data_IF_537786906732
#
_entry.id   IF_537786906732
#
_cell.length_a   1.000
_cell.length_b   1.000
_cell.length_c   1.000
_cell.angle_alpha   90.00
_cell.angle_beta   90.00
_cell.angle_gamma   90.00
#
_symmetry.space_group_name_H-M   'P 1'
#
loop_
_entity.id
_entity.type
_entity.pdbx_description
1 polymer ?
#
# COMPACT_ATOMS: atom_id res chain seq x y z
N UNK A 1 54.13 -75.12 1.79
CA UNK A 1 52.77 -74.10 1.76
C UNK A 1 52.01 -73.68 2.89
N UNK A 2 52.16 -72.34 2.38
CA UNK A 2 51.59 -70.97 3.14
C UNK A 2 50.24 -71.10 2.84
N UNK A 3 49.05 -71.32 4.24
CA UNK A 3 47.61 -70.98 3.46
C UNK A 3 47.30 -69.12 4.34
N UNK A 4 46.85 -68.41 3.29
CA UNK A 4 46.66 -67.47 3.05
C UNK A 4 44.85 -66.81 3.83
N UNK A 5 44.79 -66.80 5.08
CA UNK A 5 43.61 -66.20 5.57
C UNK A 5 42.49 -65.51 4.70
N UNK A 6 41.49 -66.16 4.04
CA UNK A 6 40.16 -65.18 3.87
C UNK A 6 40.12 -64.47 4.82
N UNK A 7 39.55 -63.44 4.77
CA UNK A 7 38.97 -62.15 5.53
C UNK A 7 37.36 -62.18 4.64
N UNK A 8 36.79 -62.13 5.21
CA UNK A 8 35.29 -62.31 4.69
C UNK A 8 34.85 -60.77 4.66
N UNK A 9 35.24 -59.97 3.62
CA UNK A 9 34.08 -58.58 3.45
C UNK A 9 32.76 -58.38 4.12
N UNK A 10 32.37 -57.94 5.04
CA UNK A 10 30.77 -58.10 5.78
C UNK A 10 30.80 -56.65 4.94
N UNK A 11 29.11 -56.76 4.33
CA UNK A 11 28.55 -56.01 3.35
C UNK A 11 28.82 -55.02 3.70
N UNK A 12 29.34 -53.85 3.35
CA UNK A 12 29.27 -52.00 3.15
C UNK A 12 28.00 -51.80 3.77
N UNK A 13 28.14 -50.94 4.66
CA UNK A 13 27.18 -50.17 5.11
C UNK A 13 26.67 -49.54 4.76
N UNK A 14 25.53 -49.28 3.69
CA UNK A 14 24.99 -47.72 3.17
C UNK A 14 24.87 -47.09 3.85
N UNK A 15 25.30 -45.85 3.42
CA UNK A 15 25.64 -44.59 4.39
C UNK A 15 24.20 -44.19 4.43
N UNK A 16 23.72 -44.05 6.01
CA UNK A 16 22.34 -43.55 6.23
C UNK A 16 22.30 -42.35 5.65
N UNK A 17 21.28 -41.86 4.70
CA UNK A 17 21.29 -41.12 4.60
C UNK A 17 20.96 -39.97 5.44
N UNK A 18 22.27 -39.05 5.43
CA UNK A 18 21.95 -37.94 6.71
C UNK A 18 20.76 -37.18 6.72
N UNK A 19 20.16 -37.52 7.73
CA UNK A 19 19.51 -36.39 7.99
C UNK A 19 19.36 -35.08 7.55
N UNK A 20 18.26 -34.15 6.56
CA UNK A 20 18.75 -32.90 6.27
C UNK A 20 19.16 -32.13 7.43
N UNK A 21 19.75 -30.76 7.72
CA UNK A 21 19.45 -29.88 9.01
C UNK A 21 18.05 -29.68 8.66
N UNK A 22 17.31 -29.11 10.06
CA UNK A 22 16.23 -28.80 10.04
C UNK A 22 15.77 -27.54 9.10
N UNK A 23 16.68 -26.58 8.78
CA UNK A 23 16.44 -25.37 7.81
C UNK A 23 16.61 -25.56 6.60
N UNK A 24 17.26 -26.99 5.59
CA UNK A 24 17.31 -27.10 4.36
C UNK A 24 16.69 -27.83 4.35
N UNK A 25 16.04 -29.13 5.27
CA UNK A 25 14.70 -29.67 4.53
C UNK A 25 13.31 -28.68 4.45
N UNK A 26 13.36 -27.55 5.24
CA UNK A 26 12.20 -26.78 5.92
C UNK A 26 12.39 -25.58 4.31
N UNK A 27 13.58 -25.99 3.92
CA UNK A 27 13.93 -24.58 2.33
C UNK A 27 13.29 -25.40 1.33
N UNK A 28 13.97 -27.20 1.24
CA UNK A 28 13.36 -28.01 0.49
C UNK A 28 11.62 -28.00 -0.02
N UNK A 29 10.98 -28.32 1.13
CA UNK A 29 9.39 -27.74 1.58
C UNK A 29 8.97 -26.66 0.31
N UNK A 30 9.43 -25.63 1.08
CA UNK A 30 9.33 -24.33 0.78
C UNK A 30 9.41 -23.87 -0.71
N UNK A 31 10.59 -24.72 -1.74
CA UNK A 31 10.31 -24.83 -3.33
C UNK A 31 9.65 -25.92 -3.90
N UNK A 32 8.93 -27.18 -3.38
CA UNK A 32 8.36 -27.53 -3.43
C UNK A 32 7.38 -27.94 -4.53
N UNK A 33 6.68 -26.44 -5.31
CA UNK A 33 5.64 -26.37 -6.02
C UNK A 33 3.95 -26.32 -5.81
N UNK A 34 4.24 -27.46 -4.68
CA UNK A 34 2.43 -27.67 -4.11
C UNK A 34 2.54 -26.68 -2.40
N UNK A 35 1.49 -26.35 -2.93
CA UNK A 35 0.82 -25.19 -1.96
C UNK A 35 0.55 -25.56 -0.75
N UNK A 36 -0.14 -26.87 -0.62
CA UNK A 36 -0.79 -27.66 1.03
C UNK A 36 0.71 -27.95 1.45
N UNK A 37 2.41 -28.24 0.83
CA UNK A 37 3.21 -28.79 1.70
C UNK A 37 4.00 -27.10 2.25
N UNK A 38 3.62 -26.31 0.95
CA UNK A 38 4.28 -24.98 1.27
C UNK A 38 3.72 -24.37 2.36
N UNK A 39 2.33 -24.28 2.63
CA UNK A 39 1.37 -23.40 3.65
C UNK A 39 1.85 -24.35 5.38
N UNK A 40 1.69 -25.88 4.67
CA UNK A 40 2.57 -26.53 6.01
C UNK A 40 3.92 -26.17 6.50
N UNK A 41 5.29 -26.17 5.89
CA UNK A 41 5.93 -25.48 5.68
C UNK A 41 6.49 -24.37 6.65
N UNK A 42 5.33 -23.06 6.24
CA UNK A 42 5.15 -21.61 6.45
C UNK A 42 4.46 -21.65 8.00
N UNK A 43 3.81 -22.51 8.13
CA UNK A 43 3.41 -22.92 9.69
C UNK A 43 3.93 -23.40 10.83
N UNK A 44 5.11 -24.30 10.32
CA UNK A 44 5.91 -25.26 11.24
C UNK A 44 7.16 -24.30 11.62
N UNK A 45 7.73 -23.91 10.47
CA UNK A 45 8.98 -23.17 10.68
C UNK A 45 8.62 -21.38 11.52
N UNK A 46 7.54 -21.54 12.16
CA UNK A 46 6.79 -20.06 12.86
C UNK A 46 7.87 -20.45 14.05
N UNK A 47 8.34 -19.25 14.87
CA UNK A 47 9.20 -18.23 13.88
C UNK A 47 9.91 -18.33 12.72
N UNK A 48 10.12 -17.75 12.18
CA UNK A 48 10.82 -17.87 10.60
C UNK A 48 12.04 -17.50 11.11
N UNK A 49 13.22 -19.07 10.93
CA UNK A 49 14.50 -18.69 10.39
C UNK A 49 14.94 -18.21 9.72
N UNK A 50 16.20 -17.15 10.04
CA UNK A 50 17.32 -16.03 9.32
C UNK A 50 17.06 -16.71 7.99
N UNK A 51 17.52 -17.61 7.75
CA UNK A 51 18.16 -19.02 6.52
C UNK A 51 16.93 -18.72 5.63
N UNK A 52 15.77 -18.84 6.10
CA UNK A 52 14.53 -19.29 5.36
C UNK A 52 13.83 -17.73 4.66
N UNK A 53 14.13 -16.51 4.97
CA UNK A 53 13.56 -15.17 4.61
C UNK A 53 13.89 -15.48 2.92
N UNK A 54 15.04 -15.20 2.59
CA UNK A 54 15.38 -15.58 0.72
C UNK A 54 14.33 -16.49 0.42
N UNK A 55 13.96 -17.85 0.94
CA UNK A 55 13.00 -18.55 0.10
C UNK A 55 11.62 -18.00 0.11
N UNK A 56 11.44 -17.67 1.62
CA UNK A 56 9.38 -16.74 1.19
C UNK A 56 9.49 -15.57 0.42
N UNK A 57 10.60 -14.60 0.49
CA UNK A 57 10.16 -13.88 -0.31
C UNK A 57 9.87 -13.61 -1.55
N UNK A 58 10.19 -14.78 -2.55
CA UNK A 58 9.61 -15.28 -3.93
C UNK A 58 8.14 -15.84 -3.73
N UNK A 59 8.34 -16.44 -2.31
CA UNK A 59 6.78 -17.17 -2.44
C UNK A 59 5.17 -16.07 -2.46
N UNK A 60 5.61 -14.76 -2.40
CA UNK A 60 4.71 -13.37 -2.62
C UNK A 60 4.37 -13.20 -3.94
N UNK A 61 5.05 -13.76 -4.88
CA UNK A 61 4.72 -13.91 -6.16
C UNK A 61 3.15 -15.07 -6.50
N UNK A 62 3.04 -15.87 -5.91
CA UNK A 62 2.21 -17.31 -5.77
C UNK A 62 1.15 -17.05 -4.64
N UNK A 63 -0.32 -16.42 -5.62
CA UNK A 63 -1.79 -16.15 -4.89
C UNK A 63 -1.73 -17.19 -3.83
N UNK A 64 -1.56 -18.48 -4.25
CA UNK A 64 -1.98 -19.51 -3.05
C UNK A 64 -1.61 -19.54 -1.61
N UNK A 65 0.18 -19.48 -1.54
CA UNK A 65 0.66 -19.11 -0.60
C UNK A 65 0.76 -17.80 0.13
N UNK A 66 0.74 -16.89 -0.90
CA UNK A 66 1.34 -15.59 -0.64
C UNK A 66 0.29 -14.73 0.83
N UNK A 67 -0.42 -14.97 1.73
CA UNK A 67 -1.21 -14.76 2.71
C UNK A 67 -0.51 -15.14 4.09
N UNK A 68 0.12 -16.71 3.53
CA UNK A 68 0.79 -16.95 4.82
C UNK A 68 2.42 -16.61 4.74
N UNK A 69 2.52 -16.40 3.61
CA UNK A 69 4.15 -15.55 3.27
C UNK A 69 4.24 -14.77 4.10
N UNK A 70 3.32 -13.26 3.77
CA UNK A 70 2.96 -12.06 4.52
C UNK A 70 3.10 -12.34 5.96
N UNK A 71 2.41 -13.30 6.40
CA UNK A 71 2.02 -13.40 7.14
C UNK A 71 3.93 -13.99 8.19
N UNK A 72 4.73 -15.03 7.61
CA UNK A 72 5.58 -15.30 8.32
C UNK A 72 6.73 -14.37 8.24
N UNK A 73 6.36 -13.80 7.43
CA UNK A 73 7.72 -12.23 7.14
C UNK A 73 7.47 -11.39 8.15
N UNK A 74 5.83 -11.29 8.37
CA UNK A 74 5.80 -10.07 9.02
C UNK A 74 6.14 -9.95 10.75
N UNK A 75 6.08 -11.44 10.75
CA UNK A 75 6.68 -11.59 12.53
C UNK A 75 8.36 -11.39 12.41
N UNK A 76 8.76 -11.71 11.36
CA UNK A 76 10.06 -11.17 11.40
C UNK A 76 11.19 -10.13 10.78
N UNK A 77 9.38 -8.88 10.55
CA UNK A 77 10.03 -7.83 9.58
C UNK A 77 11.21 -7.00 10.11
N UNK A 78 10.86 -6.95 11.60
CA UNK A 78 12.42 -5.68 12.12
C UNK A 78 13.51 -6.39 12.01
N UNK A 79 14.14 -7.53 12.34
CA UNK A 79 14.99 -8.17 12.13
C UNK A 79 15.49 -8.37 10.69
N UNK A 80 14.73 -8.57 9.63
CA UNK A 80 14.96 -8.47 8.29
C UNK A 80 14.58 -7.73 7.69
N UNK A 81 14.56 -6.62 7.61
CA UNK A 81 13.80 -4.95 7.89
C UNK A 81 14.48 -4.85 5.70
N UNK A 82 15.93 -4.86 5.90
CA UNK A 82 16.92 -4.75 5.07
C UNK A 82 16.78 -5.05 3.86
N UNK A 83 16.64 -6.61 4.22
CA UNK A 83 15.97 -7.87 2.89
C UNK A 83 14.65 -7.48 2.57
N UNK A 84 13.92 -7.24 3.25
CA UNK A 84 12.75 -6.46 2.40
C UNK A 84 12.65 -5.57 1.80
N UNK A 85 13.25 -4.75 2.44
CA UNK A 85 13.39 -3.29 1.75
C UNK A 85 14.34 -3.39 0.29
N UNK A 86 15.17 -4.18 0.46
CA UNK A 86 16.22 -4.52 -1.13
C UNK A 86 15.52 -5.48 -1.70
N UNK A 87 14.13 -6.30 -1.52
CA UNK A 87 13.91 -6.79 -2.39
C UNK A 87 12.72 -5.89 -2.73
N UNK A 88 11.92 -5.16 -2.28
CA UNK A 88 11.19 -3.85 -2.40
C UNK A 88 11.85 -2.75 -3.60
N UNK A 89 12.34 -2.66 -3.59
CA UNK A 89 13.62 -1.75 -4.25
C UNK A 89 14.63 -1.84 -5.56
N UNK A 90 14.54 -3.34 -5.53
CA UNK A 90 15.29 -4.23 -6.62
C UNK A 90 14.35 -4.01 -8.08
N UNK A 91 14.37 -3.07 -9.02
CA UNK A 91 13.61 -3.15 -10.31
C UNK A 91 13.34 -5.00 -11.07
N UNK A 92 14.23 -5.41 -10.84
CA UNK A 92 14.74 -6.77 -11.25
C UNK A 92 13.59 -7.93 -10.31
N UNK A 93 13.35 -7.27 -9.11
CA UNK A 93 12.71 -8.57 -8.30
C UNK A 93 11.44 -8.20 -9.13
N UNK A 94 10.06 -9.47 -8.66
CA UNK A 94 9.17 -9.68 -9.22
C UNK A 94 8.07 -9.07 -9.14
N UNK A 95 7.20 -8.00 -10.00
CA UNK A 95 6.47 -6.96 -10.23
C UNK A 95 5.30 -7.50 -8.32
N UNK A 96 4.59 -8.65 -8.56
CA UNK A 96 3.57 -9.78 -7.37
C UNK A 96 4.35 -9.60 -6.28
N UNK A 97 5.92 -9.90 -6.20
CA UNK A 97 6.37 -9.66 -4.98
C UNK A 97 6.57 -8.11 -4.60
N UNK A 98 7.01 -7.26 -5.35
CA UNK A 98 7.28 -6.25 -5.33
C UNK A 98 6.38 -5.11 -4.67
N UNK A 99 5.52 -5.04 -5.28
CA UNK A 99 3.54 -4.82 -4.93
C UNK A 99 2.98 -5.52 -3.56
N UNK A 100 3.76 -6.40 -2.83
CA UNK A 100 3.14 -7.64 -1.46
C UNK A 100 3.88 -6.71 -0.55
N UNK A 101 5.16 -6.83 -0.36
CA UNK A 101 6.24 -6.27 0.22
C UNK A 101 5.57 -4.93 1.32
N UNK A 102 5.59 -3.90 0.78
CA UNK A 102 4.92 -2.85 1.60
C UNK A 102 4.01 -3.73 2.50
N UNK A 103 3.16 -4.58 2.40
CA UNK A 103 2.10 -4.98 3.59
C UNK A 103 2.85 -5.85 4.60
N UNK A 104 4.35 -6.49 4.27
CA UNK A 104 4.83 -6.72 5.08
C UNK A 104 5.63 -5.86 6.07
N UNK A 105 6.41 -4.89 5.43
CA UNK A 105 6.92 -3.64 6.44
C UNK A 105 5.65 -3.00 6.80
N UNK A 106 4.85 -3.04 6.56
CA UNK A 106 3.34 -2.34 7.83
C UNK A 106 3.41 -3.04 9.10
N UNK A 107 4.29 -4.15 9.14
CA UNK A 107 4.17 -4.69 10.33
C UNK A 107 5.29 -4.36 11.17
N UNK A 108 6.55 -3.61 10.70
CA UNK A 108 7.52 -3.00 11.15
C UNK A 108 7.63 -2.05 12.13
N UNK A 109 8.52 -1.90 13.11
CA UNK A 109 8.73 -0.71 13.85
C UNK A 109 9.75 -0.08 13.89
N UNK A 110 10.61 -0.48 12.38
CA UNK A 110 12.25 0.42 12.27
C UNK A 110 11.93 1.57 11.67
N UNK A 111 12.52 3.05 11.73
CA UNK A 111 12.96 3.80 10.47
C UNK A 111 13.44 3.16 9.32
N UNK A 112 14.14 2.18 9.30
CA UNK A 112 14.04 1.83 7.96
C UNK A 112 13.23 1.46 7.03
N UNK A 113 12.53 0.47 7.82
CA UNK A 113 11.30 0.12 7.09
C UNK A 113 10.30 1.95 6.34
N UNK A 114 10.37 2.49 7.66
CA UNK A 114 9.90 4.12 7.05
C UNK A 114 10.45 4.32 5.57
N UNK A 115 11.41 4.96 5.95
CA UNK A 115 13.16 4.96 4.57
C UNK A 115 12.90 4.44 3.44
N UNK A 116 12.27 2.58 3.75
CA UNK A 116 12.58 2.18 2.46
C UNK A 116 11.23 2.17 1.67
N UNK A 117 9.54 2.33 2.44
CA UNK A 117 8.72 2.62 1.44
C UNK A 117 8.52 3.89 1.53
N UNK A 118 8.92 5.23 1.65
CA UNK A 118 9.66 6.78 1.32
C UNK A 118 10.05 6.18 -0.59
N UNK A 119 11.03 5.59 -0.23
CA UNK A 119 11.54 5.11 -1.30
C UNK A 119 10.93 4.57 -2.20
N UNK A 120 10.24 3.80 -1.94
CA UNK A 120 9.15 2.98 -2.65
C UNK A 120 7.72 3.68 -3.24
N UNK A 121 7.80 5.18 -2.82
CA UNK A 121 6.58 5.53 -3.23
C UNK A 121 7.02 6.62 -4.51
N UNK A 122 8.57 6.32 -5.14
CA UNK A 122 9.24 7.00 -6.30
C UNK A 122 8.81 6.04 -7.34
N UNK A 123 8.32 4.46 -7.04
CA UNK A 123 8.57 3.47 -7.92
C UNK A 123 7.83 3.90 -9.38
N UNK A 124 8.45 3.25 -10.37
CA UNK A 124 7.69 3.60 -11.76
C UNK A 124 6.20 2.90 -11.50
N UNK A 125 5.83 1.99 -10.82
CA UNK A 125 4.54 1.15 -10.91
C UNK A 125 3.52 1.74 -10.04
N UNK A 126 2.79 2.45 -10.54
CA UNK A 126 1.64 3.09 -9.55
C UNK A 126 1.32 1.92 -8.83
N UNK A 127 1.13 0.34 -8.42
CA UNK A 127 0.65 -0.54 -7.43
C UNK A 127 1.59 -0.03 -6.13
N UNK A 128 2.88 -0.32 -7.13
CA UNK A 128 4.16 -0.34 -5.57
C UNK A 128 3.90 0.78 -5.17
N UNK A 129 4.07 1.87 -5.76
CA UNK A 129 3.81 3.61 -4.82
C UNK A 129 2.61 3.38 -4.00
N UNK A 130 1.42 3.10 -4.73
CA UNK A 130 0.23 2.85 -3.35
C UNK A 130 0.41 2.05 -2.75
N UNK A 131 0.79 0.87 -2.74
CA UNK A 131 1.19 0.45 -1.64
C UNK A 131 1.84 0.55 -0.65
N UNK A 132 3.11 1.57 -0.89
CA UNK A 132 4.34 1.90 -0.43
C UNK A 132 3.37 3.43 0.72
N UNK A 133 2.28 4.03 0.12
CA UNK A 133 1.51 4.90 0.73
C UNK A 133 0.74 4.59 2.02
N UNK A 134 -0.08 3.40 1.60
CA UNK A 134 -0.87 2.70 2.39
C UNK A 134 -0.22 1.70 3.89
N UNK A 135 0.89 1.22 2.93
CA UNK A 135 1.92 1.11 4.43
C UNK A 135 2.28 1.86 5.41
N UNK A 136 2.65 3.57 4.67
CA UNK A 136 3.00 4.52 5.43
C UNK A 136 2.21 4.69 6.43
N UNK A 137 0.93 4.66 5.73
CA UNK A 137 -0.40 5.44 6.85
C UNK A 137 -0.33 4.60 7.77
N UNK A 138 -1.11 3.33 7.54
CA UNK A 138 -0.65 2.31 8.75
C UNK A 138 -0.07 2.61 9.74
N UNK A 139 1.71 2.48 9.01
CA UNK A 139 2.83 2.53 9.87
C UNK A 139 2.82 4.03 10.67
N UNK A 140 2.54 4.79 10.68
CA UNK A 140 2.32 6.16 11.15
C UNK A 140 0.86 6.45 11.92
N UNK A 141 -0.25 5.38 12.08
CA UNK A 141 -1.23 5.11 12.59
C UNK A 141 -0.66 4.76 14.00
N UNK A 142 -0.21 3.52 13.58
CA UNK A 142 0.33 2.51 14.97
C UNK A 142 1.85 3.23 15.77
N UNK A 143 2.40 3.83 15.05
CA UNK A 143 3.98 4.42 15.34
C UNK A 143 3.83 6.09 15.30
N UNK A 144 2.97 6.69 16.01
CA UNK A 144 3.03 8.48 15.83
C UNK A 144 4.36 9.02 16.10
N UNK A 145 4.76 8.81 16.44
CA UNK A 145 6.32 9.34 16.95
C UNK A 145 7.53 9.12 16.11
N UNK A 146 7.15 8.31 15.11
CA UNK A 146 8.00 7.72 13.91
C UNK A 146 8.20 8.83 12.87
N UNK A 147 9.01 9.40 12.82
CA UNK A 147 8.80 10.87 12.06
C UNK A 147 8.98 10.30 10.51
N UNK A 148 8.04 10.93 9.93
CA UNK A 148 7.97 11.06 8.50
C UNK A 148 8.57 12.14 7.82
N UNK A 149 9.15 12.37 6.54
CA UNK A 149 9.65 13.57 6.32
C UNK A 149 8.77 14.28 5.11
N UNK A 150 8.39 15.30 5.75
CA UNK A 150 7.42 16.20 5.14
C UNK A 150 7.83 16.37 3.71
N UNK A 151 9.20 16.73 3.78
CA UNK A 151 9.31 17.25 2.02
C UNK A 151 9.26 15.76 1.15
N UNK A 152 9.57 14.95 1.63
CA UNK A 152 9.84 13.45 0.60
C UNK A 152 8.60 13.51 0.04
N UNK A 153 7.38 13.55 1.13
CA UNK A 153 5.80 13.67 1.05
C UNK A 153 5.23 14.38 0.05
N UNK A 154 5.77 15.73 0.12
CA UNK A 154 5.33 16.76 -0.75
C UNK A 154 5.83 16.52 -2.76
N UNK A 155 7.19 16.24 -2.35
CA UNK A 155 7.67 15.66 -3.59
C UNK A 155 7.20 14.02 -4.48
N UNK A 156 6.46 13.30 -3.65
CA UNK A 156 6.02 12.11 -4.19
C UNK A 156 4.43 12.44 -4.30
N UNK A 157 3.80 13.47 -3.48
CA UNK A 157 2.49 14.09 -4.32
C UNK A 157 2.73 14.77 -5.36
N UNK A 158 3.87 15.57 -5.64
CA UNK A 158 4.14 16.75 -6.50
C UNK A 158 4.23 15.58 -7.85
N UNK A 159 5.13 14.58 -7.68
CA UNK A 159 5.50 13.97 -9.06
C UNK A 159 3.77 13.23 -9.01
N UNK A 160 3.16 12.53 -8.51
CA UNK A 160 1.73 11.60 -8.80
C UNK A 160 0.86 12.74 -9.31
N UNK A 161 0.56 13.97 -8.72
CA UNK A 161 -0.26 14.97 -9.66
C UNK A 161 0.31 14.84 -11.32
N UNK A 162 1.77 15.29 -11.58
CA UNK A 162 2.17 15.27 -12.51
C UNK A 162 2.22 14.37 -13.20
N UNK A 163 1.95 12.86 -12.84
CA UNK A 163 1.92 12.13 -13.96
C UNK A 163 0.51 11.71 -14.29
N UNK A 164 -0.37 11.68 -13.29
CA UNK A 164 -2.22 11.83 -13.35
C UNK A 164 -2.37 13.08 -14.89
N UNK A 165 -2.17 14.37 -14.64
CA UNK A 165 -2.25 15.79 -15.43
C UNK A 165 -1.41 14.93 -16.84
N UNK A 166 -0.23 14.18 -16.97
CA UNK A 166 -0.01 13.98 -18.42
C UNK A 166 -0.95 12.64 -19.00
N UNK A 167 -1.48 11.74 -18.41
CA UNK A 167 -2.12 11.12 -18.57
C UNK A 167 -3.90 11.90 -19.27
N UNK A 168 -4.05 12.47 -18.66
CA UNK A 168 -5.12 13.62 -18.96
C UNK A 168 -5.04 14.51 -20.21
N UNK A 169 -4.07 14.83 -20.16
CA UNK A 169 -3.67 15.78 -21.63
C UNK A 169 -3.22 14.94 -23.02
N UNK A 170 -2.69 13.83 -22.79
CA UNK A 170 -2.44 13.18 -23.85
C UNK A 170 -4.05 12.78 -24.12
N UNK A 171 -4.99 12.43 -23.40
CA UNK A 171 -6.36 11.84 -24.12
C UNK A 171 -7.10 13.21 -24.52
N UNK A 172 -7.12 14.48 -23.92
CA UNK A 172 -7.95 15.48 -24.33
C UNK A 172 -8.18 15.69 -25.92
N UNK A 173 -6.97 15.37 -26.67
CA UNK A 173 -7.53 15.34 -28.48
C UNK A 173 -8.11 14.01 -28.74
N UNK A 174 -8.22 12.96 -28.06
CA UNK A 174 -9.52 11.81 -28.51
C UNK A 174 -10.45 12.09 -28.33
N UNK A 175 -11.25 12.79 -27.03
CA UNK A 175 -12.89 13.23 -27.21
C UNK A 175 -13.33 14.16 -28.40
N UNK A 176 -12.31 15.06 -28.93
CA UNK A 176 -12.71 15.71 -30.42
C UNK A 176 -13.78 15.12 -31.53
N UNK A 177 -13.43 13.90 -31.28
CA UNK A 177 -14.52 12.80 -32.37
C UNK A 177 -15.68 12.74 -31.22
N UNK A 178 -17.11 12.04 -31.98
CA UNK A 178 -17.92 12.14 -30.91
C UNK A 178 -18.07 10.45 -31.73
N UNK A 179 -17.35 9.75 -32.25
CA UNK A 179 -17.74 8.69 -33.23
C UNK A 179 -16.84 7.58 -32.38
N UNK A 180 -15.53 7.33 -31.76
CA UNK A 180 -14.84 6.69 -31.69
C UNK A 180 -14.57 6.49 -30.09
N UNK A 181 -15.74 7.17 -29.50
CA UNK A 181 -15.09 6.52 -27.75
C UNK A 181 -15.82 5.39 -27.17
N UNK A 182 -14.80 4.82 -26.58
CA UNK A 182 -15.13 3.30 -26.19
C UNK A 182 -15.18 3.46 -25.25
N UNK A 183 -16.24 3.33 -24.56
CA UNK A 183 -17.07 3.30 -22.68
C UNK A 183 -15.88 2.70 -21.64
N UNK A 184 -15.44 1.95 -22.25
CA UNK A 184 -14.33 1.06 -20.97
C UNK A 184 -12.94 2.00 -20.88
N UNK A 185 -13.20 2.45 -22.14
CA UNK A 185 -11.88 3.09 -21.90
C UNK A 185 -11.73 4.82 -21.29
N UNK A 186 -12.87 5.18 -21.28
CA UNK A 186 -13.25 6.67 -20.15
C UNK A 186 -13.32 5.99 -19.11
N UNK A 187 -13.92 4.75 -18.51
CA UNK A 187 -14.62 4.18 -16.91
C UNK A 187 -12.65 4.23 -16.51
N UNK A 188 -11.77 3.44 -17.17
CA UNK A 188 -10.52 3.09 -16.91
C UNK A 188 -9.68 4.11 -16.68
N UNK A 189 -9.89 5.52 -17.24
CA UNK A 189 -9.28 6.63 -17.18
C UNK A 189 -9.69 7.23 -15.87
N UNK A 190 -11.19 7.20 -15.67
CA UNK A 190 -11.79 7.35 -14.23
C UNK A 190 -11.25 6.58 -13.24
N UNK A 191 -11.41 5.49 -12.82
CA UNK A 191 -11.02 4.74 -12.09
C UNK A 191 -9.45 4.96 -11.69
N UNK A 192 -8.72 5.19 -12.48
CA UNK A 192 -7.15 5.91 -12.49
C UNK A 192 -7.13 6.97 -11.87
N UNK A 193 -7.84 7.56 -12.35
CA UNK A 193 -7.76 9.43 -11.68
C UNK A 193 -8.17 9.26 -9.80
N UNK A 194 -8.95 8.50 -9.81
CA UNK A 194 -9.70 8.44 -8.58
C UNK A 194 -8.68 7.78 -7.38
N UNK A 195 -8.63 6.58 -8.19
CA UNK A 195 -7.12 5.81 -7.20
C UNK A 195 -5.77 6.89 -6.93
N UNK A 196 -5.44 7.67 -8.43
CA UNK A 196 -4.21 8.66 -7.74
C UNK A 196 -4.67 9.60 -7.20
N UNK A 197 -6.00 10.28 -7.08
CA UNK A 197 -6.18 11.11 -5.64
C UNK A 197 -6.27 10.60 -4.58
N UNK A 198 -7.11 9.36 -4.37
CA UNK A 198 -7.11 8.63 -3.57
C UNK A 198 -5.36 8.81 -2.57
N UNK A 199 -4.73 7.77 -3.29
CA UNK A 199 -3.07 7.77 -3.01
C UNK A 199 -2.61 9.48 -2.73
N UNK A 200 -2.79 10.50 -3.46
CA UNK A 200 -2.50 11.69 -3.07
C UNK A 200 -2.70 11.78 -1.46
N UNK A 201 -4.35 12.12 -1.26
CA UNK A 201 -5.02 11.85 -0.26
C UNK A 201 -4.18 11.46 0.96
N UNK A 202 -4.10 10.26 1.17
CA UNK A 202 -2.81 9.26 1.65
C UNK A 202 -1.98 8.83 2.17
N UNK A 203 -1.22 10.07 1.05
CA UNK A 203 0.31 10.54 0.93
C UNK A 203 0.06 12.03 2.15
N UNK A 204 -0.86 12.78 1.95
CA UNK A 204 -0.99 13.93 2.61
C UNK A 204 -1.69 13.77 4.18
N UNK A 205 -2.47 12.89 4.23
CA UNK A 205 -2.35 11.94 5.69
C UNK A 205 -1.46 11.75 6.48
N UNK A 206 0.00 12.03 6.27
CA UNK A 206 1.11 11.11 6.83
C UNK A 206 1.79 12.97 7.43
N UNK A 207 1.13 13.92 6.91
CA UNK A 207 1.73 15.43 7.11
C UNK A 207 0.75 16.49 7.69
N UNK A 208 -0.34 16.08 7.06
CA UNK A 208 -1.69 17.03 7.75
C UNK A 208 -2.63 16.32 8.79
N UNK A 209 -3.79 16.79 9.31
CA UNK A 209 -4.68 16.22 10.15
C UNK A 209 -5.55 15.22 8.99
N UNK A 210 -5.22 13.97 9.92
CA UNK A 210 -5.85 12.70 8.74
C UNK A 210 -7.57 13.06 8.98
N UNK A 211 -7.97 13.26 10.12
CA UNK A 211 -9.49 12.91 10.18
C UNK A 211 -10.62 13.95 9.35
N UNK A 212 -9.74 15.35 9.62
CA UNK A 212 -10.48 16.30 8.62
C UNK A 212 -10.32 15.87 6.52
N UNK A 213 -8.98 16.01 6.69
CA UNK A 213 -8.17 15.64 5.28
C UNK A 213 -9.31 14.76 4.91
N UNK A 214 -9.50 12.81 5.48
CA UNK A 214 -10.84 12.58 5.21
C UNK A 214 -12.07 12.87 4.78
N UNK A 215 -12.58 13.85 5.59
CA UNK A 215 -13.50 14.40 5.45
C UNK A 215 -13.96 15.37 4.41
N UNK A 216 -12.65 15.71 3.77
CA UNK A 216 -12.45 16.92 3.10
C UNK A 216 -12.54 16.07 1.56
N UNK A 217 -11.83 15.04 1.77
CA UNK A 217 -11.56 14.35 0.15
C UNK A 217 -13.13 13.39 0.21
N UNK A 218 -14.20 13.15 1.25
CA UNK A 218 -15.38 12.39 0.41
C UNK A 218 -16.29 13.66 0.49
N UNK A 219 -15.93 14.79 0.96
CA UNK A 219 -16.64 15.67 0.88
C UNK A 219 -16.55 15.92 -0.93
N UNK A 220 -15.38 15.94 -1.62
CA UNK A 220 -15.73 16.24 -3.03
C UNK A 220 -16.24 15.37 -3.66
N UNK A 221 -16.84 14.43 -3.41
CA UNK A 221 -17.66 13.33 -3.96
C UNK A 221 -19.41 13.42 -3.78
N UNK A 222 -19.22 14.27 -2.82
CA UNK A 222 -20.57 14.40 -2.17
C UNK A 222 -21.75 15.28 -2.93
N UNK A 223 -23.17 14.54 -2.92
CA UNK A 223 -24.29 15.36 -4.14
C UNK A 223 -24.20 16.61 -3.34
N UNK A 224 -24.45 16.80 -2.04
CA UNK A 224 -24.51 18.64 -1.74
C UNK A 224 -23.76 18.75 -2.09
N UNK A 225 -24.05 20.31 -2.69
CA UNK A 225 -22.93 21.51 -2.98
C UNK A 225 -22.49 22.14 -1.93
N UNK A 226 -23.45 22.23 -1.06
CA UNK A 226 -22.13 22.86 0.43
C UNK A 226 -21.79 22.36 0.56
N UNK A 227 -22.02 20.49 1.39
CA UNK A 227 -20.84 19.92 1.48
C UNK A 227 -19.47 20.65 0.96
N UNK A 228 -19.64 19.74 -0.22
CA UNK A 228 -18.36 19.90 -1.21
C UNK A 228 -17.47 21.67 -1.49
N UNK A 229 -18.74 22.56 -1.51
CA UNK A 229 -18.06 24.17 -1.09
C UNK A 229 -17.30 24.20 0.07
N UNK A 230 -17.43 23.61 1.13
CA UNK A 230 -17.20 23.62 2.66
C UNK A 230 -15.47 22.71 2.50
N UNK A 231 -15.48 21.43 1.56
CA UNK A 231 -14.51 20.41 1.69
C UNK A 231 -13.25 21.24 0.66
N UNK A 232 -13.80 22.01 -0.09
CA UNK A 232 -13.28 23.10 -1.26
C UNK A 232 -12.24 24.12 -0.18
N UNK A 233 -13.12 24.90 0.52
CA UNK A 233 -12.73 25.89 1.47
C UNK A 233 -11.95 25.40 2.04
N UNK A 234 -12.08 24.27 3.16
CA UNK A 234 -10.91 23.65 3.66
C UNK A 234 -9.57 22.96 3.37
N UNK A 235 -9.80 22.51 1.96
CA UNK A 235 -8.45 21.79 0.94
C UNK A 235 -7.69 23.47 0.54
N UNK A 236 -8.26 24.28 0.32
CA UNK A 236 -7.82 25.83 -0.33
C UNK A 236 -6.73 26.31 0.79
N UNK A 237 -7.20 26.04 2.07
CA UNK A 237 -6.66 26.59 2.82
C UNK A 237 -4.92 25.78 3.92
N UNK A 238 -5.95 24.61 3.78
CA UNK A 238 -4.92 23.70 4.51
C UNK A 238 -4.03 23.28 4.02
N UNK A 239 -3.93 22.66 2.33
CA UNK A 239 -2.53 22.52 1.47
C UNK A 239 -1.58 23.39 1.20
N UNK A 240 -0.22 22.88 1.35
CA UNK A 240 0.62 23.68 0.58
C UNK A 240 0.12 24.62 -0.90
N UNK A 241 1.03 25.46 -1.18
CA UNK A 241 0.29 25.92 -2.34
C UNK A 241 0.43 25.20 -3.64
N UNK A 242 1.85 24.78 -3.81
CA UNK A 242 2.38 24.12 -4.80
C UNK A 242 1.34 23.01 -4.98
N UNK A 243 0.84 22.20 -3.91
CA UNK A 243 0.54 21.05 -3.47
C UNK A 243 -0.68 21.30 -4.50
N UNK A 244 -1.69 22.61 -3.78
CA UNK A 244 -2.67 22.91 -3.83
C UNK A 244 -2.80 23.42 -5.90
N UNK A 245 -2.02 23.80 -6.28
CA UNK A 245 -1.97 24.08 -7.67
C UNK A 245 -1.62 22.71 -8.90
N UNK A 246 -0.94 21.86 -8.24
CA UNK A 246 -0.70 20.54 -8.59
C UNK A 246 -2.24 19.87 -8.96
N UNK A 247 -3.05 19.57 -7.74
CA UNK A 247 -4.15 19.20 -7.72
C UNK A 247 -4.94 19.49 -7.90
N UNK A 248 -5.36 20.96 -8.07
CA UNK A 248 -6.84 21.79 -8.13
C UNK A 248 -6.98 21.40 -9.55
N UNK A 249 -6.26 21.32 -10.80
CA UNK A 249 -6.67 20.46 -12.28
C UNK A 249 -7.82 19.64 -12.34
N UNK A 250 -7.11 18.96 -11.19
CA UNK A 250 -7.83 17.15 -11.13
C UNK A 250 -9.47 17.62 -10.52
N UNK A 251 -9.38 18.66 -9.33
CA UNK A 251 -11.15 18.74 -8.77
C UNK A 251 -11.58 20.26 -9.63
N UNK A 252 -10.87 20.98 -10.65
CA UNK A 252 -11.71 22.27 -11.26
C UNK A 252 -13.33 22.40 -11.29
N UNK A 253 -13.77 21.10 -11.87
CA UNK A 253 -15.17 21.33 -11.97
C UNK A 253 -15.85 21.11 -10.74
N UNK A 254 -15.35 21.69 -9.56
CA UNK A 254 -15.30 21.53 -8.46
C UNK A 254 -15.24 22.71 -7.48
N UNK A 255 -14.24 24.15 -8.01
CA UNK A 255 -14.59 25.05 -7.31
C UNK A 255 -15.39 25.55 -7.09
N UNK A 256 -15.36 26.50 -5.77
CA UNK A 256 -16.34 27.53 -5.14
C UNK A 256 -16.21 28.89 -6.42
N UNK A 257 -17.35 29.48 -6.36
CA UNK A 257 -17.12 30.81 -7.21
C UNK A 257 -16.54 32.19 -6.80
N UNK A 258 -16.44 31.73 -5.82
CA UNK A 258 -15.43 32.77 -4.90
C UNK A 258 -14.67 32.81 -3.78
N UNK A 259 -13.54 32.42 -3.14
CA UNK A 259 -13.26 32.34 -1.97
C UNK A 259 -13.29 33.35 -1.05
N UNK A 260 -13.84 32.49 0.41
CA UNK A 260 -14.51 33.53 1.58
C UNK A 260 -13.13 33.11 2.25
N UNK A 261 -12.84 34.92 2.84
CA UNK A 261 -11.35 34.50 3.89
C UNK A 261 -11.94 34.48 5.06
N UNK A 262 -11.98 33.15 5.31
CA UNK A 262 -12.65 32.33 6.40
C UNK A 262 -10.90 31.65 7.30
N UNK A 263 -10.77 32.11 8.42
CA UNK A 263 -9.73 31.17 9.61
C UNK A 263 -9.07 29.52 9.11
N UNK A 264 -8.26 29.06 9.07
CA UNK A 264 -8.12 27.82 9.27
C UNK A 264 -8.99 26.89 10.10
N UNK A 265 -9.12 27.61 11.18
CA UNK A 265 -9.89 27.03 12.70
C UNK A 265 -11.29 27.46 12.14
N UNK A 266 -12.02 28.56 11.58
CA UNK A 266 -13.36 28.46 10.97
C UNK A 266 -13.51 27.59 10.02
N UNK A 267 -13.04 27.45 8.97
CA UNK A 267 -13.11 26.42 8.00
C UNK A 267 -12.95 24.89 8.46
N UNK A 268 -12.59 24.45 9.50
CA UNK A 268 -11.74 23.20 10.35
C UNK A 268 -13.94 23.27 10.84
N UNK A 269 -13.98 23.63 11.59
CA UNK A 269 -15.28 23.98 12.39
C UNK A 269 -16.44 23.45 11.58
N UNK A 270 -16.57 24.51 10.83
CA UNK A 270 -17.48 24.38 9.60
C UNK A 270 -17.35 23.09 8.66
N UNK A 271 -16.30 22.40 8.39
CA UNK A 271 -16.24 21.34 7.69
C UNK A 271 -16.82 19.80 8.92
N UNK A 272 -16.53 20.15 10.12
CA UNK A 272 -16.88 19.15 11.13
C UNK A 272 -18.33 18.98 11.72
N UNK A 273 -18.86 20.62 11.57
CA UNK A 273 -20.19 20.69 11.71
C UNK A 273 -20.95 19.74 10.67
N UNK A 274 -20.45 20.19 9.39
CA UNK A 274 -21.52 19.69 8.36
C UNK A 274 -21.05 18.33 8.38
N UNK A 275 -20.09 17.33 8.71
CA UNK A 275 -19.82 16.02 8.83
C UNK A 275 -20.77 15.59 9.86
N UNK A 276 -21.07 16.31 11.19
CA UNK A 276 -21.59 15.70 11.85
C UNK A 276 -23.11 15.86 11.84
N UNK A 277 -23.64 16.84 11.34
CA UNK A 277 -25.34 16.99 10.74
C UNK A 277 -25.45 15.93 9.75
N UNK A 278 -24.33 15.28 8.81
CA UNK A 278 -25.07 14.20 7.79
C UNK A 278 -24.49 12.90 8.45
N UNK A 279 -24.18 12.69 9.27
CA UNK A 279 -23.90 11.58 10.28
C UNK A 279 -25.19 11.38 11.38
N UNK A 280 -25.65 12.64 12.08
CA UNK A 280 -27.31 12.46 12.36
C UNK A 280 -28.37 12.28 11.86
N UNK A 281 -28.57 13.16 10.47
CA UNK A 281 -29.30 12.55 9.46
C UNK A 281 -29.02 10.98 8.99
N UNK A 282 -28.29 10.60 8.72
CA UNK A 282 -28.09 8.98 8.59
C UNK A 282 -28.25 8.01 9.49
N UNK A 283 -27.96 8.70 10.76
CA UNK A 283 -28.39 7.56 12.00
C UNK A 283 -30.24 7.87 12.49
N UNK A 284 -30.77 9.16 12.08
CA UNK A 284 -31.86 9.06 12.11
C UNK A 284 -33.11 8.46 10.99
N UNK A 285 -32.59 8.86 9.30
CA UNK A 285 -32.49 7.47 8.51
C UNK A 285 -32.96 6.30 8.82
N UNK A 286 -31.47 5.65 8.87
CA UNK A 286 -31.54 3.92 9.88
C UNK A 286 -32.56 4.02 10.61
N UNK A 287 -32.76 4.69 11.78
CA UNK A 287 -33.64 4.69 12.40
C UNK A 287 -35.12 4.16 12.52
N UNK A 288 -35.60 5.15 11.43
CA UNK A 288 -36.64 4.95 11.20
C UNK A 288 -36.67 3.94 9.94
N UNK A 289 -36.08 3.63 9.50
CA UNK A 289 -35.96 2.01 8.42
C UNK A 289 -36.15 0.86 8.86
N UNK A 290 -35.93 1.37 10.33
CA UNK A 290 -35.82 -0.27 11.48
C UNK A 290 -36.98 -0.09 11.96
N UNK A 291 -38.07 1.24 12.00
CA UNK A 291 -39.18 0.83 12.68
C UNK A 291 -39.04 1.06 14.27
N UNK A 292 -37.79 1.86 14.42
CA UNK A 292 -37.64 1.96 16.11
C UNK A 292 -37.98 4.15 16.29
N UNK A 293 -39.31 4.01 16.00
CA UNK A 293 -39.86 5.53 16.13
C UNK A 293 -40.60 5.08 18.10
#
# INVERSE_FOLDING_TARGET
>A
TREIPRTAAGPAAVPRTAALEPPLATALQLRSGDPVQVRRALRDASPLAPELVPFVIPLLAWDEVASRAVQALAAVADRHCGQLVDALLDPNEDFTVRRRIPRVLSAATTERAVDGLLRGLLDRRFEVRNRCGVALAKLHERLPDVPVDREAIVDAVLREAKVDRRVWERHRPLHESPEEQSPFFDEAIRDRTSRSLEHIFTMLSLVLPRRPLEIAYRGLYASDPSLRGTALEYLEVILPQEVREAIWSHIEDRRPAAPVAKSKDEVLDSLLRSHHSIEIDLAEIRRRARGEG
#
